data_IF_734469839709
#
_entry.id   IF_734469839709
#
_cell.length_a   1.000
_cell.length_b   1.000
_cell.length_c   1.000
_cell.angle_alpha   90.00
_cell.angle_beta   90.00
_cell.angle_gamma   90.00
#
_symmetry.space_group_name_H-M   'P 1'
#
loop_
_entity.id
_entity.type
_entity.pdbx_description
1 polymer ?
#
# COMPACT_ATOMS: atom_id res chain seq x y z
N UNK A 1 -3.76 -28.94 -4.36
CA UNK A 1 -3.25 -29.36 -3.45
C UNK A 1 -3.33 -28.26 -2.01
N UNK A 2 -3.68 -27.54 -1.34
CA UNK A 2 -3.86 -26.44 -0.74
C UNK A 2 -2.81 -26.14 0.10
N UNK A 3 -1.54 -25.23 -0.68
CA UNK A 3 -0.54 -24.84 -0.08
C UNK A 3 -1.03 -24.07 1.41
N UNK A 4 -0.47 -24.05 2.50
CA UNK A 4 -0.28 -23.66 3.46
C UNK A 4 0.46 -22.30 3.27
N UNK A 5 -0.38 -21.29 3.60
CA UNK A 5 0.39 -19.59 3.31
C UNK A 5 0.90 -19.96 4.42
N UNK A 6 2.22 -19.57 4.64
CA UNK A 6 3.06 -19.20 6.18
C UNK A 6 2.96 -18.14 6.28
N UNK A 7 1.71 -17.61 6.47
CA UNK A 7 1.97 -15.72 7.05
C UNK A 7 2.98 -15.87 7.96
N UNK A 8 3.90 -14.88 7.60
CA UNK A 8 4.49 -14.54 8.30
C UNK A 8 3.88 -13.60 9.19
N UNK A 9 4.28 -13.64 10.71
CA UNK A 9 3.09 -13.25 11.88
C UNK A 9 2.64 -11.98 11.51
N UNK A 10 1.75 -11.72 10.60
CA UNK A 10 0.73 -10.03 10.42
C UNK A 10 0.02 -9.75 11.54
N UNK A 11 0.83 -9.90 12.98
CA UNK A 11 0.50 -9.23 14.37
C UNK A 11 1.77 -8.23 14.13
N UNK A 12 1.90 -7.34 13.44
CA UNK A 12 2.62 -6.36 13.60
C UNK A 12 1.31 -5.13 13.84
N UNK A 13 1.30 -5.27 15.56
CA UNK A 13 0.11 -4.09 15.63
C UNK A 13 1.10 -2.83 15.69
N UNK A 14 1.20 -2.19 14.15
CA UNK A 14 1.70 -0.76 14.36
C UNK A 14 1.10 -0.21 15.49
N UNK A 15 2.02 1.03 15.85
CA UNK A 15 0.80 1.92 16.63
C UNK A 15 0.77 3.31 14.57
N UNK A 16 -0.30 3.36 14.74
CA UNK A 16 -0.75 4.57 14.07
C UNK A 16 -0.04 5.59 13.89
N UNK A 17 0.65 5.73 12.73
CA UNK A 17 1.83 6.70 12.23
C UNK A 17 1.33 8.57 12.55
N UNK A 18 2.37 9.10 12.70
CA UNK A 18 2.10 10.49 13.33
C UNK A 18 1.30 11.58 12.63
N UNK A 19 1.76 10.91 11.00
CA UNK A 19 1.04 11.75 9.76
C UNK A 19 1.21 11.14 8.37
N UNK A 20 0.91 11.16 7.22
CA UNK A 20 1.24 10.92 6.04
C UNK A 20 2.59 10.89 5.51
N UNK A 21 3.40 10.01 5.39
CA UNK A 21 4.74 9.62 4.72
C UNK A 21 4.78 8.91 3.91
N UNK A 22 5.36 9.48 2.44
CA UNK A 22 5.08 8.79 1.32
C UNK A 22 6.63 8.25 1.34
N UNK A 23 6.54 6.95 0.46
CA UNK A 23 7.71 6.54 0.22
C UNK A 23 8.55 6.91 -0.82
N UNK A 24 10.07 7.67 -0.12
CA UNK A 24 11.00 8.28 -1.86
C UNK A 24 11.66 7.46 -2.44
N UNK A 25 11.50 7.66 -3.31
CA UNK A 25 12.17 6.57 -4.64
C UNK A 25 12.85 7.46 -5.71
N UNK A 26 13.89 6.65 -6.61
CA UNK A 26 14.81 7.16 -7.62
C UNK A 26 14.67 6.24 -8.78
N UNK A 27 14.16 6.48 -9.80
CA UNK A 27 14.05 5.46 -10.73
C UNK A 27 15.26 6.01 -12.01
N UNK A 28 15.78 5.03 -12.51
CA UNK A 28 17.57 4.83 -13.08
C UNK A 28 18.83 4.49 -12.48
N UNK A 29 20.07 4.63 -12.79
CA UNK A 29 21.11 4.48 -12.31
C UNK A 29 21.42 5.45 -11.16
N UNK A 30 21.75 5.18 -10.10
CA UNK A 30 22.69 5.71 -8.99
C UNK A 30 24.21 5.60 -9.39
N UNK A 31 24.88 4.06 -10.29
CA UNK A 31 25.15 4.15 -9.90
C UNK A 31 26.23 3.67 -11.06
N UNK A 32 26.53 4.42 -12.00
CA UNK A 32 27.09 3.52 -13.49
C UNK A 32 28.15 4.47 -14.00
N UNK A 33 29.03 4.47 -14.53
CA UNK A 33 30.23 5.26 -14.90
C UNK A 33 29.59 5.18 -16.40
N UNK A 34 28.32 4.81 -16.95
CA UNK A 34 27.76 4.82 -18.43
C UNK A 34 27.47 6.28 -18.64
N UNK A 35 28.01 6.85 -19.54
CA UNK A 35 27.88 8.23 -19.98
C UNK A 35 26.34 8.86 -20.22
N UNK A 36 25.21 8.14 -20.36
CA UNK A 36 24.05 8.39 -20.74
C UNK A 36 22.69 7.65 -19.55
N UNK A 37 23.51 7.09 -18.05
CA UNK A 37 22.20 6.65 -17.08
C UNK A 37 22.48 7.82 -16.20
N UNK A 38 21.22 8.77 -16.33
CA UNK A 38 20.42 9.54 -15.80
C UNK A 38 19.53 9.03 -14.65
N UNK A 39 19.37 10.03 -13.43
CA UNK A 39 17.88 9.32 -12.76
C UNK A 39 17.28 9.91 -14.13
N UNK A 40 16.35 9.61 -14.34
CA UNK A 40 15.16 9.88 -14.72
C UNK A 40 14.35 10.63 -14.23
N UNK A 41 13.99 10.09 -12.82
CA UNK A 41 12.68 10.95 -12.07
C UNK A 41 12.98 10.55 -10.56
N UNK A 42 13.30 11.24 -9.64
CA UNK A 42 13.35 10.83 -8.25
C UNK A 42 12.11 11.72 -7.25
N UNK A 43 12.03 11.35 -6.29
CA UNK A 43 10.97 12.13 -5.63
C UNK A 43 9.72 11.48 -4.75
N UNK A 44 8.74 12.01 -4.12
CA UNK A 44 7.46 11.26 -3.41
C UNK A 44 6.92 10.26 -4.60
N UNK A 45 6.72 8.59 -4.26
CA UNK A 45 6.37 7.70 -5.12
C UNK A 45 5.31 6.88 -4.25
N UNK A 46 4.52 7.89 -3.18
CA UNK A 46 3.64 7.38 -2.71
C UNK A 46 2.24 6.97 -3.76
N UNK A 47 2.02 6.93 -4.79
CA UNK A 47 1.04 6.90 -5.40
C UNK A 47 1.45 6.84 -6.85
N UNK A 48 2.84 5.64 -7.06
CA UNK A 48 3.27 5.55 -8.33
C UNK A 48 2.82 4.10 -8.06
N UNK A 49 3.07 3.79 -9.96
CA UNK A 49 2.89 4.34 -11.44
C UNK A 49 1.16 4.40 -11.54
N UNK A 50 1.14 5.33 -12.55
CA UNK A 50 -0.13 5.87 -13.16
C UNK A 50 -0.96 4.48 -13.48
N UNK A 51 -0.13 3.24 -13.55
CA UNK A 51 -0.97 2.07 -13.92
C UNK A 51 -1.60 1.12 -12.56
N UNK A 52 -1.20 1.85 -11.37
CA UNK A 52 -1.90 1.67 -10.29
C UNK A 52 -2.67 1.88 -9.58
N UNK A 53 -4.15 1.55 -10.28
CA UNK A 53 -5.71 2.38 -10.37
C UNK A 53 -6.42 1.16 -9.53
N UNK A 54 -7.47 0.88 -9.48
CA UNK A 54 -7.67 2.57 -8.69
C UNK A 54 -7.05 2.55 -7.11
N UNK A 55 -6.63 3.83 -7.06
CA UNK A 55 -5.97 3.76 -5.28
C UNK A 55 -6.59 4.81 -4.25
N UNK A 56 -8.06 5.12 -5.09
CA UNK A 56 -9.38 5.71 -4.12
C UNK A 56 -10.50 5.52 -4.52
N UNK A 57 -11.45 4.93 -3.68
CA UNK A 57 -12.44 4.79 -4.11
C UNK A 57 -13.52 5.16 -3.06
N UNK A 58 -14.91 6.07 -3.78
CA UNK A 58 -16.16 6.67 -2.83
C UNK A 58 -16.99 5.62 -2.91
N UNK A 59 -17.24 5.74 -1.49
CA UNK A 59 -18.22 4.90 -0.62
C UNK A 59 -19.19 6.07 -0.62
N UNK A 60 -20.76 5.88 -1.28
CA UNK A 60 -21.80 6.38 -0.97
C UNK A 60 -22.63 6.32 0.38
N UNK A 61 -22.65 4.95 0.57
CA UNK A 61 -23.07 4.43 1.99
C UNK A 61 -22.42 5.29 3.22
N UNK A 62 -20.88 5.12 3.12
CA UNK A 62 -20.30 5.58 4.89
C UNK A 62 -20.11 7.08 4.38
N UNK A 63 -20.40 7.87 2.97
CA UNK A 63 -19.85 9.12 2.69
C UNK A 63 -18.53 9.14 2.82
N UNK A 64 -17.57 8.42 2.68
CA UNK A 64 -16.23 8.42 2.61
C UNK A 64 -15.55 8.17 1.30
N UNK A 65 -14.55 8.82 0.71
CA UNK A 65 -13.63 8.42 -0.25
C UNK A 65 -12.00 7.24 0.47
N UNK A 66 -12.76 5.92 0.33
CA UNK A 66 -11.01 5.50 0.92
C UNK A 66 -9.86 5.30 -0.20
N UNK A 67 -9.03 5.71 0.37
CA UNK A 67 -7.51 5.68 -0.62
C UNK A 67 -6.35 4.66 0.31
N UNK A 68 -5.35 4.61 -0.91
CA UNK A 68 -4.27 3.49 -0.10
C UNK A 68 -3.24 3.93 -0.81
N UNK A 69 -2.13 3.91 -0.24
CA UNK A 69 -0.53 4.12 -0.83
C UNK A 69 0.35 3.88 0.08
N UNK A 70 1.67 3.68 -0.52
CA UNK A 70 3.19 3.57 -0.39
C UNK A 70 3.77 4.48 0.43
N UNK A 71 3.52 3.77 1.73
CA UNK A 71 4.06 5.02 2.71
C UNK A 71 5.57 4.29 3.13
N UNK A 72 6.41 4.95 4.20
CA UNK A 72 7.78 4.83 4.26
C UNK A 72 8.23 4.61 6.41
N UNK A 73 8.78 3.97 6.39
CA UNK A 73 8.94 2.73 7.16
C UNK A 73 9.67 4.41 8.13
N UNK A 74 9.42 4.43 9.58
CA UNK A 74 10.45 5.76 10.14
C UNK A 74 11.74 5.61 10.00
N UNK A 75 12.22 4.17 10.22
CA UNK A 75 13.82 3.95 10.46
C UNK A 75 14.45 3.21 9.46
N UNK A 76 13.83 2.95 8.46
CA UNK A 76 13.92 2.27 7.34
C UNK A 76 14.05 2.72 5.96
N UNK A 77 14.80 2.23 4.92
CA UNK A 77 14.13 3.03 3.68
C UNK A 77 13.17 1.54 3.10
N UNK A 78 12.32 1.68 3.42
CA UNK A 78 10.72 0.10 3.40
C UNK A 78 9.43 0.92 3.09
N UNK A 79 8.93 0.16 2.10
CA UNK A 79 8.02 0.55 1.83
C UNK A 79 6.81 -0.34 2.51
N UNK A 80 5.92 0.77 3.24
CA UNK A 80 4.88 0.18 4.08
C UNK A 80 3.75 0.56 2.98
N UNK A 81 2.54 -0.58 3.32
CA UNK A 81 1.73 -0.38 3.00
C UNK A 81 0.22 -0.11 3.67
N UNK A 82 -0.59 1.22 3.33
CA UNK A 82 -1.07 1.79 4.15
C UNK A 82 -2.75 2.09 3.87
N UNK A 83 -3.52 2.78 4.23
CA UNK A 83 -4.91 3.10 3.95
C UNK A 83 -5.27 4.05 5.02
N UNK A 84 -6.64 4.92 4.45
CA UNK A 84 -7.18 5.83 4.95
C UNK A 84 -8.49 6.33 4.65
N UNK A 85 -9.07 7.41 4.94
CA UNK A 85 -10.31 7.92 4.12
C UNK A 85 -10.21 9.07 4.53
N UNK A 86 -11.01 10.02 3.49
CA UNK A 86 -11.56 11.58 3.60
C UNK A 86 -12.85 11.29 3.87
N UNK A 87 -13.04 11.55 5.11
CA UNK A 87 -14.87 11.71 5.64
C UNK A 87 -15.18 13.02 5.11
N UNK A 88 -16.61 12.60 4.39
CA UNK A 88 -16.90 14.05 3.32
C UNK A 88 -17.91 14.61 4.29
N UNK A 89 -18.41 13.79 5.73
CA UNK A 89 -19.37 14.78 6.60
C UNK A 89 -18.12 15.94 7.26
N UNK A 90 -17.11 15.07 7.72
CA UNK A 90 -15.90 15.66 8.58
C UNK A 90 -15.25 17.02 7.72
N UNK A 91 -15.64 16.35 6.58
CA UNK A 91 -13.78 16.96 6.15
C UNK A 91 -12.76 16.90 6.82
N UNK A 92 -12.32 15.76 7.20
CA UNK A 92 -10.89 15.61 7.64
C UNK A 92 -10.73 14.28 7.11
N UNK A 93 -9.22 14.02 7.09
CA UNK A 93 -8.40 12.83 6.83
C UNK A 93 -7.88 12.33 8.32
N UNK A 94 -8.23 11.07 9.03
CA UNK A 94 -7.83 10.65 10.26
C UNK A 94 -6.46 10.03 10.09
N UNK A 95 -5.16 9.60 10.66
CA UNK A 95 -3.73 9.22 10.45
C UNK A 95 -4.38 7.63 10.24
N UNK A 96 -3.36 7.49 9.26
CA UNK A 96 -3.57 6.18 8.23
C UNK A 96 -2.86 5.00 9.03
N UNK A 97 -3.24 3.69 8.51
CA UNK A 97 -3.51 2.45 9.35
C UNK A 97 -2.31 1.77 8.62
N UNK A 98 -1.23 1.46 9.30
CA UNK A 98 -0.11 0.53 8.17
C UNK A 98 -0.65 -0.95 8.25
N UNK A 99 -0.93 -1.66 6.91
CA UNK A 99 -1.05 -2.77 6.98
C UNK A 99 -0.23 -3.80 7.15
N UNK A 100 1.14 -3.71 5.85
CA UNK A 100 1.87 -4.54 5.77
C UNK A 100 3.30 -3.82 6.28
N UNK A 101 5.01 -4.30 6.32
CA UNK A 101 5.94 -3.90 5.57
C UNK A 101 6.32 -4.92 4.76
N UNK A 102 6.48 -4.12 3.34
CA UNK A 102 6.92 -4.73 2.47
C UNK A 102 8.56 -5.23 2.21
N UNK A 103 9.42 -4.93 2.93
CA UNK A 103 10.94 -4.77 3.48
C UNK A 103 11.65 -4.84 1.84
N UNK A 104 10.98 -3.71 1.43
CA UNK A 104 11.86 -3.09 0.10
C UNK A 104 11.54 -1.67 -0.28
N UNK A 105 12.36 -1.37 -0.60
CA UNK A 105 12.07 0.65 -1.60
C UNK A 105 10.87 0.28 -3.04
N UNK A 106 11.48 -0.33 -3.60
CA UNK A 106 10.76 -0.94 -5.18
C UNK A 106 9.55 -0.10 -5.12
N UNK A 107 9.35 0.84 -5.71
CA UNK A 107 7.90 2.35 -5.97
C UNK A 107 7.09 1.11 -5.91
N UNK A 108 7.42 0.21 -7.35
CA UNK A 108 6.31 -0.72 -8.36
C UNK A 108 5.51 -1.51 -7.21
N UNK A 109 6.25 -2.06 -5.96
CA UNK A 109 4.90 -2.54 -5.06
C UNK A 109 3.98 -1.70 -4.63
N UNK A 110 3.72 -0.71 -5.14
CA UNK A 110 2.69 0.32 -4.78
C UNK A 110 0.84 -0.47 -4.43
N UNK A 111 0.08 -0.35 -3.63
CA UNK A 111 -1.23 -0.71 -3.28
C UNK A 111 -2.09 -0.29 -4.42
N UNK A 112 -2.85 -0.63 -4.58
CA UNK A 112 -4.49 -0.54 -5.04
C UNK A 112 -5.36 -1.04 -3.81
N UNK A 113 -6.65 -0.51 -4.69
CA UNK A 113 -7.73 -1.00 -3.42
C UNK A 113 -8.81 -1.40 -4.29
N UNK A 114 -10.18 -2.07 -3.45
CA UNK A 114 -11.61 -2.26 -3.84
C UNK A 114 -12.44 -1.93 -2.91
N UNK A 115 -13.40 -1.85 -3.02
CA UNK A 115 -14.65 -2.08 -2.28
C UNK A 115 -15.88 -3.13 -2.49
N UNK A 116 -16.05 -3.98 -1.92
CA UNK A 116 -17.25 -5.26 -2.35
C UNK A 116 -18.43 -4.46 -2.14
N UNK A 117 -19.35 -5.38 -2.11
CA UNK A 117 -21.17 -5.30 -2.32
C UNK A 117 -21.33 -5.40 -0.69
N UNK A 118 -20.66 -5.64 -0.08
CA UNK A 118 -20.73 -5.96 1.77
C UNK A 118 -20.21 -4.66 2.03
N UNK A 119 -19.32 -3.65 1.31
CA UNK A 119 -18.55 -2.51 1.65
C UNK A 119 -16.94 -3.26 2.63
N UNK A 120 -16.61 -4.60 2.58
CA UNK A 120 -15.40 -4.15 2.85
C UNK A 120 -14.33 -3.67 1.96
N UNK A 121 -12.90 -3.03 2.54
CA UNK A 121 -11.93 -3.31 1.75
C UNK A 121 -11.15 -3.33 1.12
N UNK A 122 -10.75 -4.23 0.08
CA UNK A 122 -9.73 -4.66 -0.30
C UNK A 122 -8.54 -4.21 -0.67
N UNK A 123 -7.35 -4.45 -0.56
CA UNK A 123 -6.37 -4.29 -0.55
C UNK A 123 -5.15 -5.17 -1.01
N UNK A 124 -4.88 -4.95 -2.52
CA UNK A 124 -4.18 -5.54 -3.41
C UNK A 124 -2.12 -4.97 -3.11
N UNK A 125 -1.78 -5.62 -2.51
CA UNK A 125 -0.09 -5.07 -2.29
C UNK A 125 0.58 -5.66 -3.58
N UNK A 126 0.69 -4.83 -4.47
CA UNK A 126 1.40 -5.64 -5.59
C UNK A 126 3.12 -5.95 -5.34
N UNK A 127 3.70 -6.62 -5.91
CA UNK A 127 4.57 -6.93 -6.31
C UNK A 127 5.82 -6.98 -7.60
N UNK A 128 7.03 -6.31 -7.86
CA UNK A 128 7.30 -6.29 -9.23
C UNK A 128 8.36 -8.23 -9.72
N UNK A 129 7.39 -8.27 -10.46
CA UNK A 129 7.90 -9.66 -10.32
C UNK A 129 7.88 -10.91 -9.40
N UNK A 130 8.59 -12.12 -9.72
CA UNK A 130 8.75 -12.88 -8.73
C UNK A 130 9.83 -13.04 -7.45
N UNK A 131 10.53 -11.92 -7.46
CA UNK A 131 11.50 -11.99 -6.42
C UNK A 131 11.27 -11.69 -4.89
N UNK A 132 9.68 -11.34 -4.71
CA UNK A 132 8.83 -11.75 -3.25
C UNK A 132 7.08 -11.82 -3.73
N UNK A 133 6.43 -12.07 -2.85
CA UNK A 133 5.04 -12.27 -3.01
C UNK A 133 4.57 -10.88 -2.91
N UNK A 134 3.25 -10.73 -3.68
CA UNK A 134 2.02 -9.74 -3.75
C UNK A 134 0.82 -10.21 -2.46
N UNK A 135 0.72 -9.63 -2.26
CA UNK A 135 -1.33 -9.85 -0.79
C UNK A 135 -1.48 -9.15 -0.96
N UNK A 136 -2.99 -10.07 -0.53
CA UNK A 136 -3.85 -9.33 -0.50
C UNK A 136 -4.88 -9.31 1.07
N UNK A 137 -5.14 -8.15 1.24
CA UNK A 137 -5.82 -8.30 2.72
C UNK A 137 -6.96 -7.47 2.36
N UNK A 138 -7.93 -7.61 3.37
CA UNK A 138 -9.67 -7.14 3.75
C UNK A 138 -9.23 -6.53 5.02
N UNK A 139 -10.07 -5.49 5.06
CA UNK A 139 -10.36 -4.72 6.05
C UNK A 139 -11.39 -5.99 6.84
N UNK A 140 -11.17 -5.57 8.68
CA UNK A 140 -11.77 -6.82 9.81
C UNK A 140 -13.39 -6.22 9.29
N UNK A 141 -13.91 -4.40 9.30
CA UNK A 141 -15.27 -4.32 9.49
C UNK A 141 -15.54 -3.76 7.88
N UNK A 142 -16.98 -3.49 7.67
CA UNK A 142 -17.67 -2.82 6.33
C UNK A 142 -16.97 -1.18 6.79
N UNK A 143 -16.29 -0.66 5.63
CA UNK A 143 -16.57 0.76 5.93
C UNK A 143 -14.95 1.38 6.67
N UNK A 144 -14.27 0.81 7.04
CA UNK A 144 -13.50 0.92 7.81
C UNK A 144 -11.81 0.81 7.81
N UNK A 145 -11.07 1.42 7.58
CA UNK A 145 -9.34 1.05 7.76
C UNK A 145 -8.54 0.91 8.73
N UNK A 146 -9.87 0.56 10.10
CA UNK A 146 -9.06 0.44 11.17
C UNK A 146 -8.15 -0.67 11.68
N UNK A 147 -8.55 -2.02 10.86
CA UNK A 147 -7.36 -2.97 10.82
C UNK A 147 -7.66 -3.98 9.46
N UNK A 148 -7.27 -4.78 8.90
CA UNK A 148 -7.12 -5.73 8.19
C UNK A 148 -6.37 -7.20 8.07
N UNK A 149 -7.49 -8.21 7.54
CA UNK A 149 -6.77 -9.33 7.79
C UNK A 149 -5.96 -9.45 6.76
N UNK A 150 -5.17 -10.37 6.45
CA UNK A 150 -4.74 -10.98 5.20
C UNK A 150 -5.11 -12.29 4.50
N UNK A 151 -5.68 -12.13 3.36
CA UNK A 151 -6.33 -13.25 3.11
C UNK A 151 -5.66 -14.26 2.31
N UNK A 152 -4.36 -13.24 1.16
CA UNK A 152 -3.41 -14.35 0.68
C UNK A 152 -2.41 -13.67 0.27
N UNK A 153 -1.36 -14.64 -0.02
CA UNK A 153 0.13 -14.40 0.00
C UNK A 153 0.46 -15.50 -1.64
N UNK A 154 0.54 -14.48 -2.72
CA UNK A 154 0.65 -15.27 -4.19
C UNK A 154 1.37 -14.28 -4.98
N UNK A 155 1.67 -14.49 -6.49
CA UNK A 155 1.64 -14.24 -7.00
C UNK A 155 1.05 -13.12 -8.54
N UNK A 156 0.46 -11.81 -8.36
CA UNK A 156 -0.32 -11.55 -9.39
C UNK A 156 0.54 -9.97 -10.20
N UNK A 157 2.31 -9.72 -10.24
CA UNK A 157 2.18 -9.11 -11.17
C UNK A 157 2.55 -8.74 -12.52
#
# INVERSE_FOLDING_TARGET
>A
MRSRVRFMKTTNTWSKPKGYRGIWSSNGSLTTDEPHAFVHYSGGFATAFCKHLPMAMYAETAEKTFFCYAGSHPDEHSILIMASYFDHRSKLVPRPTVIIDKCTDDAHDNPVLSIDGDGFIWIFASAHGTQRPAYIFRSQEPYSTAAFDPVDEMNFS
#
